data_IF_184845583919
#
_entry.id   IF_184845583919
#
_cell.length_a   1.000
_cell.length_b   1.000
_cell.length_c   1.000
_cell.angle_alpha   90.00
_cell.angle_beta   90.00
_cell.angle_gamma   90.00
#
_symmetry.space_group_name_H-M   'P 1'
#
loop_
_entity.id
_entity.type
_entity.pdbx_description
1 polymer ?
#
# COMPACT_ATOMS: atom_id res chain seq x y z
N UNK A 1 -10.83 42.68 -2.89
CA UNK A 1 -10.94 41.36 -3.94
C UNK A 1 -10.77 40.22 -3.06
N UNK A 2 -12.00 39.66 -3.17
CA UNK A 2 -12.17 38.31 -2.65
C UNK A 2 -11.56 37.46 -3.41
N UNK A 3 -10.62 36.79 -3.78
CA UNK A 3 -9.64 35.80 -4.29
C UNK A 3 -10.52 34.47 -4.43
N UNK A 4 -11.40 34.30 -5.78
CA UNK A 4 -11.84 33.57 -6.36
C UNK A 4 -11.73 31.51 -6.64
N UNK A 5 -10.41 32.15 -6.17
CA UNK A 5 -9.57 30.65 -6.18
C UNK A 5 -10.34 29.71 -5.29
N UNK A 6 -10.75 27.92 -5.86
CA UNK A 6 -10.93 27.14 -5.50
C UNK A 6 -10.50 26.50 -4.59
N UNK A 7 -9.15 26.88 -4.12
CA UNK A 7 -7.95 26.32 -3.43
C UNK A 7 -8.41 25.98 -2.36
N UNK A 8 -9.38 26.46 -0.97
CA UNK A 8 -9.91 26.58 0.11
C UNK A 8 -11.07 25.59 0.23
N UNK A 9 -11.83 25.49 -1.18
CA UNK A 9 -13.10 24.31 -1.69
C UNK A 9 -12.04 23.09 -1.35
N UNK A 10 -11.09 22.94 -2.79
CA UNK A 10 -10.69 21.40 -2.76
C UNK A 10 -9.51 21.22 -1.50
N UNK A 11 -9.04 21.91 -1.16
CA UNK A 11 -8.62 21.92 0.49
C UNK A 11 -9.15 20.72 1.62
N UNK A 12 -10.46 21.48 1.47
CA UNK A 12 -11.74 21.13 2.57
C UNK A 12 -12.09 19.42 1.93
N UNK A 13 -12.03 19.41 0.71
CA UNK A 13 -12.23 18.09 0.07
C UNK A 13 -11.08 16.99 0.78
N UNK A 14 -10.10 17.46 0.25
CA UNK A 14 -8.85 16.51 0.69
C UNK A 14 -8.73 16.79 2.44
N UNK A 15 -9.35 17.55 3.19
CA UNK A 15 -9.10 17.55 4.75
C UNK A 15 -10.37 16.81 4.93
N UNK A 16 -11.48 16.44 4.26
CA UNK A 16 -12.56 15.03 4.66
C UNK A 16 -11.94 13.64 4.57
N UNK A 17 -11.25 13.83 2.71
CA UNK A 17 -10.79 12.50 2.14
C UNK A 17 -9.75 12.00 3.62
N UNK A 18 -8.73 12.84 4.03
CA UNK A 18 -7.87 12.19 4.77
C UNK A 18 -8.68 11.90 6.28
N UNK A 19 -9.92 12.75 6.74
CA UNK A 19 -10.53 12.26 8.07
C UNK A 19 -11.01 10.84 7.77
N UNK A 20 -11.46 10.86 6.35
CA UNK A 20 -12.21 9.35 5.69
C UNK A 20 -10.95 8.24 6.08
N UNK A 21 -10.14 8.05 5.70
CA UNK A 21 -8.63 7.33 5.23
C UNK A 21 -8.71 7.54 6.90
N UNK A 22 -8.30 8.42 7.79
CA UNK A 22 -8.00 8.19 9.27
C UNK A 22 -8.98 7.35 9.99
N UNK A 23 -10.55 7.75 9.87
CA UNK A 23 -11.48 6.67 10.05
C UNK A 23 -11.62 5.65 10.10
N UNK A 24 -11.95 5.21 8.68
CA UNK A 24 -11.59 3.92 8.43
C UNK A 24 -10.11 2.90 8.69
N UNK A 25 -9.10 3.72 8.81
CA UNK A 25 -7.69 3.14 9.55
C UNK A 25 -7.82 2.62 10.85
N UNK A 26 -8.38 3.60 11.56
CA UNK A 26 -8.60 3.54 13.13
C UNK A 26 -9.91 2.93 13.70
N UNK A 27 -10.86 1.82 13.12
CA UNK A 27 -11.81 0.84 13.23
C UNK A 27 -11.02 -0.26 13.81
N UNK A 28 -11.63 -0.54 15.06
CA UNK A 28 -11.01 -1.71 15.89
C UNK A 28 -11.21 -2.96 15.18
N UNK A 29 -12.40 -3.46 14.79
CA UNK A 29 -13.02 -4.44 14.00
C UNK A 29 -12.48 -4.21 12.22
N UNK A 30 -12.14 -5.56 11.85
CA UNK A 30 -11.60 -5.61 10.42
C UNK A 30 -13.18 -5.49 9.36
N UNK A 31 -14.14 -5.81 10.38
CA UNK A 31 -15.23 -6.03 9.27
C UNK A 31 -16.61 -4.60 9.95
N UNK A 32 -15.81 -4.06 10.75
CA UNK A 32 -16.36 -2.39 10.94
C UNK A 32 -16.16 -1.45 9.64
N UNK A 33 -17.20 -0.51 9.16
CA UNK A 33 -17.07 -0.24 7.68
C UNK A 33 -17.23 1.80 8.61
N UNK A 34 -17.11 2.44 6.91
CA UNK A 34 -17.22 3.65 6.72
C UNK A 34 -18.47 3.72 5.56
N UNK A 35 -19.21 4.83 5.64
CA UNK A 35 -19.87 4.90 4.49
C UNK A 35 -19.29 6.93 4.25
N UNK A 36 -19.37 7.24 3.14
CA UNK A 36 -18.78 8.59 2.76
C UNK A 36 -20.14 9.37 1.91
N UNK A 37 -20.30 10.39 3.10
CA UNK A 37 -20.95 11.49 1.47
C UNK A 37 -22.73 10.99 2.13
N UNK A 38 -22.90 9.88 3.28
CA UNK A 38 -23.95 9.39 3.36
C UNK A 38 -25.05 10.76 4.40
N UNK A 39 -24.97 10.02 5.83
CA UNK A 39 -25.67 10.82 6.73
C UNK A 39 -25.07 12.34 6.52
N UNK A 40 -23.83 12.19 6.91
CA UNK A 40 -22.57 13.46 7.23
C UNK A 40 -22.13 12.83 5.92
N UNK A 41 -20.75 13.53 6.16
CA UNK A 41 -19.40 13.33 5.54
C UNK A 41 -19.04 12.17 5.61
N UNK A 42 -18.89 11.82 6.24
CA UNK A 42 -18.30 10.71 7.10
C UNK A 42 -19.40 9.75 8.33
N UNK A 43 -19.64 8.67 7.55
CA UNK A 43 -20.46 7.65 8.84
C UNK A 43 -20.18 6.42 8.92
N UNK A 44 -19.48 6.17 10.46
CA UNK A 44 -19.15 5.15 10.76
C UNK A 44 -19.88 4.17 11.24
N UNK A 45 -19.75 2.99 11.11
CA UNK A 45 -20.19 1.31 11.76
C UNK A 45 -19.83 1.04 12.33
N UNK A 46 -20.07 0.02 13.60
CA UNK A 46 -19.48 -0.78 14.16
C UNK A 46 -20.63 -1.72 14.51
N UNK A 47 -20.23 -2.94 14.84
CA UNK A 47 -21.53 -3.95 15.87
C UNK A 47 -22.71 -3.49 16.41
N UNK A 48 -22.35 -2.01 17.18
CA UNK A 48 -23.10 -1.64 17.98
C UNK A 48 -24.07 -0.26 17.67
N UNK A 49 -23.18 0.79 16.80
CA UNK A 49 -23.34 1.47 17.10
C UNK A 49 -22.90 2.40 15.44
N UNK A 50 -23.34 3.63 15.58
CA UNK A 50 -23.29 4.51 14.44
C UNK A 50 -23.32 6.17 14.49
N UNK A 51 -22.04 6.31 14.15
CA UNK A 51 -21.54 7.62 14.50
C UNK A 51 -21.77 8.70 12.94
N UNK A 52 -22.58 9.63 12.65
CA UNK A 52 -22.04 10.62 11.72
C UNK A 52 -21.52 11.67 11.87
N UNK A 53 -20.23 11.83 11.23
CA UNK A 53 -20.06 12.65 11.01
C UNK A 53 -19.10 13.86 10.33
N UNK A 54 -20.07 15.28 10.41
CA UNK A 54 -19.69 16.40 9.33
C UNK A 54 -17.91 16.99 10.19
N UNK A 55 -17.70 17.02 8.58
CA UNK A 55 -16.57 17.79 8.88
C UNK A 55 -16.37 19.35 8.05
N UNK A 56 -15.48 20.10 8.68
CA UNK A 56 -15.31 21.84 8.40
C UNK A 56 -14.06 22.44 8.34
N UNK A 57 -13.60 22.38 7.39
CA UNK A 57 -12.41 22.91 7.17
C UNK A 57 -12.03 24.26 6.96
N UNK A 58 -11.82 25.22 8.02
CA UNK A 58 -11.58 26.81 7.41
C UNK A 58 -10.93 27.37 8.55
N UNK A 59 -9.39 26.97 8.19
CA UNK A 59 -8.24 27.62 8.36
C UNK A 59 -7.59 28.63 8.32
N UNK A 60 -8.18 29.60 7.45
CA UNK A 60 -7.90 31.32 7.66
C UNK A 60 -9.05 31.95 8.11
N UNK A 61 -10.51 31.32 8.96
CA UNK A 61 -11.34 32.39 9.35
C UNK A 61 -11.40 31.83 11.07
N UNK A 62 -12.23 32.39 11.43
CA UNK A 62 -12.28 33.10 12.98
C UNK A 62 -13.65 32.22 12.90
N UNK A 63 -13.98 31.48 14.04
CA UNK A 63 -14.68 30.41 14.21
C UNK A 63 -16.10 31.19 15.09
N UNK A 64 -17.25 30.85 14.03
CA UNK A 64 -18.51 31.46 14.43
C UNK A 64 -19.79 30.44 14.41
N UNK A 65 -20.50 30.22 15.62
CA UNK A 65 -21.24 29.29 15.60
C UNK A 65 -22.29 29.16 14.41
N UNK A 66 -22.48 30.54 13.37
CA UNK A 66 -23.20 30.28 11.69
C UNK A 66 -22.74 29.24 11.05
N UNK A 67 -21.31 29.02 11.42
CA UNK A 67 -20.47 28.07 10.37
C UNK A 67 -20.47 26.54 10.40
N UNK A 68 -20.92 25.96 11.54
CA UNK A 68 -21.63 24.62 12.11
C UNK A 68 -23.34 24.72 12.32
N UNK A 69 -23.76 25.75 11.83
CA UNK A 69 -25.28 25.78 12.33
C UNK A 69 -26.37 25.36 11.22
N UNK A 70 -25.78 24.50 9.94
CA UNK A 70 -26.83 24.24 9.48
C UNK A 70 -26.32 22.84 9.20
N UNK A 71 -25.39 22.55 9.69
CA UNK A 71 -24.99 21.01 9.85
C UNK A 71 -25.82 20.52 11.33
N UNK A 72 -25.50 21.48 12.48
CA UNK A 72 -26.32 20.97 13.76
C UNK A 72 -27.76 20.49 13.56
N UNK A 73 -28.70 21.82 12.51
CA UNK A 73 -29.88 21.53 12.04
C UNK A 73 -30.49 20.55 11.46
N UNK A 74 -29.38 20.23 10.53
CA UNK A 74 -29.68 18.51 9.92
C UNK A 74 -29.57 17.26 10.79
N UNK A 75 -28.29 17.39 11.80
CA UNK A 75 -28.27 16.56 12.79
C UNK A 75 -29.52 16.58 13.67
N UNK A 76 -30.12 17.39 13.18
CA UNK A 76 -31.19 17.77 14.39
C UNK A 76 -32.80 17.13 14.05
N UNK A 77 -32.66 17.50 12.52
CA UNK A 77 -33.86 16.92 12.01
C UNK A 77 -33.90 15.39 11.82
N UNK A 78 -32.52 14.83 11.20
CA UNK A 78 -32.43 13.26 11.25
C UNK A 78 -32.46 12.75 12.45
N UNK A 79 -32.15 13.59 13.60
CA UNK A 79 -33.00 13.18 15.78
C UNK A 79 -34.26 12.87 14.94
N UNK A 80 -34.73 13.75 14.77
CA UNK A 80 -36.67 13.48 15.09
C UNK A 80 -37.24 12.28 14.29
N UNK A 81 -36.47 11.99 13.03
CA UNK A 81 -36.62 10.86 12.03
C UNK A 81 -36.27 9.70 12.79
N UNK A 82 -35.17 9.46 13.48
CA UNK A 82 -34.50 8.41 14.52
C UNK A 82 -35.71 8.16 15.51
N UNK A 83 -36.05 9.14 16.37
CA UNK A 83 -37.70 9.28 17.38
C UNK A 83 -38.30 9.12 16.56
N UNK A 84 -39.23 9.20 15.94
CA UNK A 84 -40.49 8.23 14.87
C UNK A 84 -40.35 6.73 14.51
N UNK A 85 -38.82 6.84 14.62
CA UNK A 85 -38.43 5.40 13.88
C UNK A 85 -38.32 4.78 12.20
N UNK A 86 -38.61 5.90 12.00
CA UNK A 86 -37.72 6.23 10.19
C UNK A 86 -37.02 5.68 9.92
N UNK A 87 -35.45 6.27 11.12
CA UNK A 87 -34.13 6.12 10.74
C UNK A 87 -33.57 5.30 11.65
N UNK A 88 -32.74 4.95 11.42
CA UNK A 88 -31.63 4.08 12.67
C UNK A 88 -31.48 5.25 14.04
N UNK A 89 -31.11 4.35 14.63
CA UNK A 89 -30.25 5.19 16.23
C UNK A 89 -28.61 5.61 15.51
N UNK A 90 -27.99 6.98 15.54
CA UNK A 90 -27.21 7.50 15.43
C UNK A 90 -26.49 8.44 15.98
N UNK A 91 -24.93 8.47 16.53
CA UNK A 91 -24.54 9.53 17.45
C UNK A 91 -24.13 10.43 16.39
N UNK A 92 -23.98 11.73 16.72
CA UNK A 92 -23.47 13.20 15.71
C UNK A 92 -22.44 13.41 16.30
N UNK A 93 -21.22 13.77 15.24
CA UNK A 93 -19.74 14.32 15.52
C UNK A 93 -19.83 15.50 14.53
N UNK A 94 -19.24 16.74 14.91
CA UNK A 94 -18.56 17.77 14.32
C UNK A 94 -17.27 17.98 14.54
N UNK A 95 -16.42 17.67 13.16
CA UNK A 95 -14.70 18.08 13.88
C UNK A 95 -14.86 19.69 12.41
N UNK A 96 -14.25 20.14 13.30
CA UNK A 96 -14.08 21.82 12.66
C UNK A 96 -12.63 22.26 12.96
N UNK A 97 -12.22 22.78 12.05
CA UNK A 97 -11.19 23.76 12.00
C UNK A 97 -10.70 25.07 11.73
N UNK A 98 -10.06 25.63 12.95
CA UNK A 98 -10.68 27.42 12.53
C UNK A 98 -9.13 28.00 12.93
N UNK A 99 -9.02 29.35 12.73
CA UNK A 99 -7.80 29.64 12.99
C UNK A 99 -7.72 30.74 14.21
N UNK A 100 -8.94 30.71 14.41
CA UNK A 100 -9.12 31.61 15.87
C UNK A 100 -11.10 31.74 16.45
N UNK A 101 -11.43 31.64 17.37
CA UNK A 101 -12.97 32.20 17.97
C UNK A 101 -13.44 30.37 18.69
N UNK A 102 -12.37 29.35 18.68
CA UNK A 102 -12.79 28.66 19.80
C UNK A 102 -13.57 28.82 21.12
N UNK A 103 -13.04 30.04 21.91
CA UNK A 103 -13.42 30.18 22.92
C UNK A 103 -14.90 30.18 23.26
N UNK A 104 -15.42 30.78 22.26
CA UNK A 104 -17.21 30.96 22.19
C UNK A 104 -17.58 30.08 22.43
N UNK A 105 -17.29 28.54 22.08
CA UNK A 105 -17.89 27.25 22.54
C UNK A 105 -17.53 26.54 24.19
N UNK A 106 -16.26 27.33 24.60
CA UNK A 106 -15.89 26.76 25.84
C UNK A 106 -16.89 26.75 26.79
N UNK A 107 -18.02 27.10 27.10
CA UNK A 107 -19.26 27.39 27.97
C UNK A 107 -19.63 25.71 27.90
N UNK A 108 -19.73 24.95 26.90
CA UNK A 108 -20.41 23.98 26.27
C UNK A 108 -21.56 24.31 25.43
N UNK A 109 -22.36 23.27 25.26
CA UNK A 109 -23.85 23.86 24.81
C UNK A 109 -24.83 23.07 25.26
N UNK A 110 -25.76 23.93 26.03
CA UNK A 110 -26.86 23.39 26.53
C UNK A 110 -28.17 23.74 25.75
N UNK A 111 -29.32 23.53 25.86
CA UNK A 111 -30.07 23.39 25.20
C UNK A 111 -31.03 25.16 25.17
N UNK A 112 -30.54 25.82 26.19
CA UNK A 112 -31.37 27.24 25.34
C UNK A 112 -29.98 27.74 24.73
N UNK A 113 -28.52 27.31 24.64
CA UNK A 113 -27.53 27.61 23.51
C UNK A 113 -28.12 27.48 22.20
N UNK A 114 -28.27 25.55 21.76
CA UNK A 114 -28.61 24.95 21.16
C UNK A 114 -30.00 25.68 20.36
N UNK A 115 -30.81 26.39 20.51
CA UNK A 115 -31.86 26.70 20.36
C UNK A 115 -31.79 28.17 19.89
N UNK A 116 -30.86 29.34 20.57
CA UNK A 116 -30.57 30.12 20.25
C UNK A 116 -29.54 30.67 18.68
N UNK A 117 -28.20 29.77 19.01
CA UNK A 117 -27.49 29.71 18.16
C UNK A 117 -27.45 29.03 16.92
N UNK A 118 -27.85 27.83 17.33
CA UNK A 118 -28.08 26.62 15.92
C UNK A 118 -29.60 26.58 15.50
N UNK A 119 -30.51 26.51 16.16
CA UNK A 119 -31.48 26.33 15.90
C UNK A 119 -32.47 27.43 15.58
N UNK A 120 -32.66 28.95 15.60
CA UNK A 120 -33.09 29.87 15.24
C UNK A 120 -32.18 30.56 14.25
N UNK A 121 -33.15 30.75 13.23
CA UNK A 121 -32.75 31.11 12.10
C UNK A 121 -33.31 32.57 11.55
N UNK A 122 -32.80 33.54 10.77
CA UNK A 122 -33.92 34.69 9.76
C UNK A 122 -33.58 34.54 8.21
N UNK A 123 -34.61 34.34 7.67
CA UNK A 123 -34.81 33.64 6.16
C UNK A 123 -35.68 35.44 5.95
N UNK A 124 -35.34 36.01 4.74
CA UNK A 124 -36.41 37.15 4.28
C UNK A 124 -37.19 38.15 5.19
N UNK A 125 -36.17 38.55 6.31
CA UNK A 125 -36.59 39.11 7.22
C UNK A 125 -37.74 38.55 8.49
N UNK A 126 -38.04 36.94 8.39
CA UNK A 126 -38.88 36.31 8.89
C UNK A 126 -37.64 35.27 9.95
N UNK A 127 -38.26 35.41 11.10
CA UNK A 127 -37.22 34.47 12.22
C UNK A 127 -38.08 33.55 12.52
N UNK A 128 -37.13 32.09 12.19
CA UNK A 128 -37.77 30.82 12.11
C UNK A 128 -37.22 30.01 13.37
N UNK A 129 -37.77 29.07 14.02
CA UNK A 129 -37.07 28.36 15.27
C UNK A 129 -37.63 26.41 14.70
N UNK A 130 -36.64 26.12 14.13
CA UNK A 130 -36.51 25.21 13.70
C UNK A 130 -36.99 23.70 14.68
N UNK A 131 -36.49 23.91 16.03
CA UNK A 131 -36.97 22.97 16.92
C UNK A 131 -38.73 22.93 17.12
N UNK A 132 -39.20 24.34 17.02
CA UNK A 132 -40.76 24.54 16.83
C UNK A 132 -41.30 23.91 16.11
N UNK A 133 -41.04 23.70 14.62
CA UNK A 133 -41.59 23.22 13.62
C UNK A 133 -41.05 21.74 13.63
N UNK A 134 -39.70 21.14 14.06
CA UNK A 134 -39.72 19.97 14.04
C UNK A 134 -40.95 19.25 15.49
N UNK A 135 -41.21 19.82 16.16
CA UNK A 135 -42.21 19.56 17.59
C UNK A 135 -41.24 18.87 18.57
N UNK A 136 -39.93 19.71 18.95
CA UNK A 136 -39.22 18.97 19.53
C UNK A 136 -39.42 19.93 21.42
N UNK A 137 -39.22 19.11 22.14
CA UNK A 137 -39.19 19.07 23.43
C UNK A 137 -38.05 19.29 24.19
N UNK A 138 -38.23 20.24 25.21
CA UNK A 138 -36.60 19.95 25.63
C UNK A 138 -35.99 19.01 26.40
N UNK A 139 -36.76 18.27 26.56
CA UNK A 139 -36.21 17.05 26.93
C UNK A 139 -35.38 16.32 26.16
N UNK A 140 -36.64 16.29 24.74
CA UNK A 140 -35.77 15.39 23.43
C UNK A 140 -34.45 16.35 23.00
N UNK A 141 -34.48 17.28 22.97
CA UNK A 141 -32.96 18.59 22.60
C UNK A 141 -32.17 18.01 23.62
N UNK A 142 -32.02 17.47 25.16
CA UNK A 142 -31.24 17.04 25.79
C UNK A 142 -30.43 16.16 25.47
N UNK A 143 -31.77 15.01 25.44
CA UNK A 143 -31.55 13.98 24.62
C UNK A 143 -30.58 13.54 23.24
N UNK A 144 -30.80 14.68 22.30
CA UNK A 144 -30.38 15.12 21.40
C UNK A 144 -28.58 15.33 21.95
N UNK A 145 -28.15 16.55 22.40
CA UNK A 145 -27.36 16.74 23.20
C UNK A 145 -26.22 15.33 23.56
N UNK A 146 -26.87 14.24 24.37
CA UNK A 146 -26.23 13.69 24.68
C UNK A 146 -25.48 12.60 23.65
N UNK A 147 -26.14 12.66 21.85
CA UNK A 147 -25.72 11.82 21.48
C UNK A 147 -24.78 12.86 20.51
N UNK A 148 -24.17 14.07 20.48
CA UNK A 148 -23.85 15.51 20.15
C UNK A 148 -22.72 15.27 20.15
N UNK A 149 -21.52 15.37 19.87
CA UNK A 149 -19.98 15.83 20.09
C UNK A 149 -19.20 16.98 19.20
N UNK A 150 -19.12 17.83 19.65
CA UNK A 150 -18.77 18.60 18.71
C UNK A 150 -17.10 18.96 19.03
N UNK A 151 -16.16 18.93 18.43
CA UNK A 151 -14.88 19.28 18.43
C UNK A 151 -14.49 20.50 17.62
N UNK A 152 -14.34 21.44 17.58
CA UNK A 152 -14.18 23.04 17.03
C UNK A 152 -12.13 23.18 16.96
N UNK A 153 -11.85 22.23 17.42
CA UNK A 153 -10.16 22.27 17.66
C UNK A 153 -9.56 20.96 17.01
N UNK A 154 -10.19 20.57 15.93
CA UNK A 154 -9.77 19.07 15.15
C UNK A 154 -8.57 19.83 14.43
N UNK A 155 -7.61 18.78 14.35
CA UNK A 155 -6.15 19.06 13.73
C UNK A 155 -6.53 19.48 12.28
N UNK A 156 -5.21 20.99 12.60
CA UNK A 156 -4.91 20.98 10.91
C UNK A 156 -4.85 20.26 9.47
N UNK A 157 -4.84 20.41 8.66
CA UNK A 157 -4.51 20.00 7.49
C UNK A 157 -3.40 19.14 7.26
N UNK A 158 -2.34 19.82 7.53
CA UNK A 158 -0.86 19.27 7.16
C UNK A 158 -0.67 18.38 8.71
N UNK A 159 -1.31 18.42 10.03
CA UNK A 159 -1.24 17.27 10.89
C UNK A 159 -2.37 16.35 10.85
N UNK A 160 -3.38 16.32 10.63
CA UNK A 160 -4.10 14.90 9.63
C UNK A 160 -3.29 14.28 8.40
N UNK A 161 -2.82 15.05 7.96
CA UNK A 161 -2.28 14.13 6.76
C UNK A 161 -0.91 13.03 7.47
N UNK A 162 -0.09 14.25 8.14
CA UNK A 162 1.02 13.24 8.74
C UNK A 162 0.43 11.99 9.85
N UNK A 163 -0.50 11.90 10.30
CA UNK A 163 -1.69 11.34 11.50
C UNK A 163 -2.13 10.20 10.52
N UNK A 164 -2.84 10.49 9.08
CA UNK A 164 -3.26 9.23 8.19
C UNK A 164 -1.72 8.60 7.54
N UNK A 165 -0.36 9.37 7.33
CA UNK A 165 0.39 8.69 6.92
C UNK A 165 0.85 7.49 7.88
N UNK A 166 1.03 8.22 9.05
CA UNK A 166 1.48 7.39 10.37
C UNK A 166 0.52 6.10 10.30
N UNK A 167 -0.48 6.30 10.31
CA UNK A 167 -1.50 5.11 10.58
C UNK A 167 -1.69 3.93 9.23
N UNK A 168 -1.01 4.44 8.06
CA UNK A 168 -1.20 3.58 7.17
C UNK A 168 0.08 2.69 7.18
N UNK A 169 1.55 3.30 7.64
CA UNK A 169 2.37 2.58 8.29
C UNK A 169 2.44 1.62 9.41
N UNK A 170 1.02 1.94 10.30
CA UNK A 170 1.05 1.31 11.23
C UNK A 170 0.12 -0.20 10.64
N UNK A 171 -0.58 0.01 9.79
CA UNK A 171 -1.66 -0.81 9.08
C UNK A 171 -0.73 -1.77 8.13
N UNK A 172 -0.42 -1.69 7.00
CA UNK A 172 0.80 -1.79 5.91
C UNK A 172 1.71 -2.44 6.53
N UNK A 173 2.58 -1.68 7.23
CA UNK A 173 3.96 -1.99 7.45
C UNK A 173 4.29 -1.11 6.45
N UNK A 174 5.92 -1.02 6.27
CA UNK A 174 6.54 -0.33 5.02
C UNK A 174 7.64 1.20 6.16
N UNK A 175 8.04 1.87 4.87
CA UNK A 175 8.29 2.68 5.58
C UNK A 175 7.74 4.19 5.00
N UNK A 176 8.24 5.39 6.20
CA UNK A 176 7.07 6.66 5.48
C UNK A 176 7.31 7.24 3.89
N UNK A 177 8.12 6.86 3.42
CA UNK A 177 8.17 7.04 2.00
C UNK A 177 7.17 6.33 1.42
N UNK A 178 6.83 5.20 1.36
CA UNK A 178 6.13 4.09 0.95
C UNK A 178 4.51 4.47 1.62
N UNK A 179 4.39 4.49 2.70
CA UNK A 179 3.41 5.68 3.20
C UNK A 179 2.97 6.50 2.38
N UNK A 180 3.41 7.68 2.57
CA UNK A 180 3.27 8.94 1.54
C UNK A 180 3.11 8.65 0.31
N UNK A 181 3.57 7.68 -0.27
CA UNK A 181 3.86 7.98 -1.77
C UNK A 181 3.06 6.67 -2.61
N UNK A 182 2.36 5.95 -1.79
CA UNK A 182 1.86 4.61 -2.32
C UNK A 182 0.67 4.30 -1.60
N UNK A 183 0.58 4.09 -0.18
CA UNK A 183 -0.68 3.63 0.32
C UNK A 183 -1.30 5.05 0.98
N UNK A 184 -1.03 6.12 0.78
CA UNK A 184 -1.70 7.34 0.69
C UNK A 184 -2.68 7.53 -0.20
N UNK A 185 -1.81 7.73 -1.58
CA UNK A 185 -2.28 8.13 -3.04
C UNK A 185 -3.70 7.06 -3.20
N UNK A 186 -3.43 5.79 -3.05
CA UNK A 186 -4.12 4.49 -2.80
C UNK A 186 -5.45 4.67 -2.13
N UNK A 187 -5.15 5.29 -1.02
CA UNK A 187 -6.27 5.32 0.02
C UNK A 187 -6.92 6.35 -0.98
N UNK A 188 -6.66 7.57 -1.33
CA UNK A 188 -7.12 8.58 -1.90
C UNK A 188 -8.09 7.54 -2.68
N UNK A 189 -7.45 7.67 -4.03
CA UNK A 189 -8.45 7.10 -5.05
C UNK A 189 -9.35 5.82 -4.53
N UNK A 190 -9.42 4.79 -3.58
CA UNK A 190 -10.32 4.63 -3.25
C UNK A 190 -11.54 5.33 -2.37
N UNK A 191 -11.18 6.11 -1.66
CA UNK A 191 -11.66 7.21 -0.99
C UNK A 191 -12.35 7.82 -1.70
N UNK A 192 -12.02 8.77 -3.18
CA UNK A 192 -12.44 9.38 -4.24
C UNK A 192 -13.71 8.66 -5.33
N UNK A 193 -13.38 7.77 -5.34
CA UNK A 193 -13.88 6.48 -5.84
C UNK A 193 -14.87 6.15 -5.49
N UNK A 194 -15.05 6.30 -4.70
CA UNK A 194 -16.22 5.88 -3.14
C UNK A 194 -17.10 6.83 -3.11
N UNK A 195 -16.93 8.13 -2.98
CA UNK A 195 -17.62 9.28 -2.80
C UNK A 195 -18.47 9.91 -4.16
N UNK A 196 -17.76 9.43 -5.41
CA UNK A 196 -18.64 10.07 -6.69
C UNK A 196 -19.26 8.85 -6.97
N UNK A 197 -20.00 7.78 -5.99
CA UNK A 197 -20.97 6.80 -6.67
C UNK A 197 -21.82 7.23 -6.29
N UNK A 198 -23.51 6.35 -7.38
CA UNK A 198 -24.91 7.26 -7.52
C UNK A 198 -25.52 7.09 -6.22
N UNK A 199 -25.42 5.33 -5.87
CA UNK A 199 -25.92 5.24 -4.57
C UNK A 199 -25.43 5.27 -3.52
N UNK A 200 -25.88 5.61 -2.45
CA UNK A 200 -25.32 5.51 -1.44
C UNK A 200 -24.66 4.15 -0.49
N UNK A 201 -25.64 2.97 -0.84
CA UNK A 201 -24.79 1.87 -0.25
C UNK A 201 -24.15 1.32 -1.19
N UNK A 202 -23.08 1.77 -2.53
CA UNK A 202 -21.82 1.65 -3.17
C UNK A 202 -21.19 2.94 -2.28
N UNK A 203 -21.24 3.88 -1.32
CA UNK A 203 -20.39 4.93 -0.86
C UNK A 203 -19.35 4.09 0.74
N UNK A 204 -19.71 2.68 0.86
CA UNK A 204 -19.60 2.03 2.13
C UNK A 204 -18.32 1.12 1.63
N UNK A 205 -17.89 1.24 2.51
CA UNK A 205 -16.08 -0.16 2.76
C UNK A 205 -15.66 -0.03 4.12
N UNK A 206 -15.35 -1.83 3.95
CA UNK A 206 -15.02 -2.35 5.97
C UNK A 206 -13.77 -1.71 5.65
N UNK A 207 -13.26 -1.90 7.14
CA UNK A 207 -11.50 -1.84 7.15
C UNK A 207 -10.78 -2.87 6.44
N UNK A 208 -11.21 -3.87 5.85
CA UNK A 208 -10.87 -4.96 5.63
C UNK A 208 -10.33 -4.90 3.93
N UNK A 209 -12.20 -4.73 3.43
CA UNK A 209 -12.07 -4.40 1.70
C UNK A 209 -11.06 -3.19 2.26
N UNK A 210 -10.87 -1.90 2.53
CA UNK A 210 -10.29 -0.80 3.00
C UNK A 210 -8.41 -1.29 2.61
N UNK A 211 -8.02 -2.07 3.39
CA UNK A 211 -6.72 -2.52 3.32
C UNK A 211 -6.40 -3.05 2.15
N UNK A 212 -7.21 -4.36 2.04
CA UNK A 212 -7.20 -4.84 0.51
C UNK A 212 -6.86 -4.00 -0.52
N UNK A 213 -7.55 -3.01 -0.86
CA UNK A 213 -7.85 -2.27 -2.00
C UNK A 213 -6.36 -1.55 -2.03
N UNK A 214 -6.22 -0.78 -1.02
CA UNK A 214 -4.64 0.04 -0.83
C UNK A 214 -3.33 -0.70 -0.96
N UNK A 215 -3.60 -2.23 -0.34
CA UNK A 215 -1.85 -2.79 -0.44
C UNK A 215 -2.41 -3.13 -1.56
N UNK A 216 -1.79 -2.47 -3.05
CA UNK A 216 -1.05 -3.04 -4.51
C UNK A 216 0.41 -2.37 -4.19
N UNK A 217 1.19 -2.79 -3.40
CA UNK A 217 2.62 -2.32 -3.24
C UNK A 217 3.89 -2.83 -3.81
N UNK A 218 3.17 -4.06 -4.44
CA UNK A 218 4.06 -4.69 -5.68
C UNK A 218 4.36 -4.03 -6.80
N UNK A 219 3.27 -3.46 -7.58
CA UNK A 219 2.96 -3.13 -8.90
C UNK A 219 3.32 -1.58 -8.74
N UNK A 220 3.17 -0.86 -8.28
CA UNK A 220 3.17 0.39 -8.83
C UNK A 220 4.42 0.97 -7.67
N UNK A 221 5.17 0.45 -6.99
CA UNK A 221 6.41 0.50 -6.19
C UNK A 221 7.88 0.61 -7.65
N UNK A 222 7.35 -0.20 -8.91
CA UNK A 222 8.59 -0.20 -9.96
C UNK A 222 8.39 0.87 -10.47
N UNK A 223 7.19 1.07 -11.11
CA UNK A 223 6.74 2.12 -12.18
C UNK A 223 6.93 3.42 -12.19
N UNK A 224 7.21 3.76 -10.34
CA UNK A 224 7.08 5.14 -9.88
C UNK A 224 8.03 5.43 -9.80
N UNK A 225 8.64 4.49 -8.79
CA UNK A 225 10.11 5.45 -8.38
C UNK A 225 11.08 5.52 -9.78
N UNK A 226 10.99 4.69 -10.30
CA UNK A 226 11.96 4.75 -11.75
C UNK A 226 12.07 6.32 -12.27
N UNK A 227 11.05 6.90 -12.42
CA UNK A 227 10.12 7.69 -12.85
C UNK A 227 10.54 9.33 -11.98
N UNK A 228 10.89 8.99 -10.11
CA UNK A 228 10.89 10.41 -9.64
C UNK A 228 12.92 10.94 -8.67
N UNK A 229 13.23 9.19 -8.90
CA UNK A 229 14.68 9.15 -8.16
C UNK A 229 15.63 8.77 -9.27
N UNK A 230 14.95 8.32 -10.65
CA UNK A 230 15.96 7.74 -11.95
C UNK A 230 16.17 6.25 -11.66
N UNK A 231 15.74 5.38 -12.46
CA UNK A 231 15.83 4.32 -12.62
C UNK A 231 17.26 3.27 -12.08
N UNK A 232 18.81 4.11 -12.09
CA UNK A 232 20.03 3.87 -11.34
C UNK A 232 20.25 3.95 -10.70
N UNK A 233 19.12 5.07 -9.53
CA UNK A 233 19.26 5.03 -7.89
C UNK A 233 18.62 3.87 -7.39
N UNK A 234 16.94 3.72 -8.21
CA UNK A 234 16.70 2.19 -7.85
C UNK A 234 17.08 1.04 -7.56
N UNK A 235 17.89 0.74 -8.89
CA UNK A 235 18.58 -0.12 -9.23
C UNK A 235 19.76 -0.16 -8.15
N UNK A 236 20.33 0.67 -8.08
CA UNK A 236 21.69 1.00 -6.76
C UNK A 236 20.92 0.61 -5.13
N UNK A 237 19.66 1.02 -5.18
CA UNK A 237 19.43 0.72 -3.65
C UNK A 237 19.10 -1.09 -3.44
N UNK A 238 18.36 -1.71 -4.26
CA UNK A 238 18.12 -2.79 -4.52
C UNK A 238 19.42 -3.27 -4.28
N UNK A 239 20.56 -3.27 -5.07
CA UNK A 239 22.02 -3.56 -5.00
C UNK A 239 22.55 -3.40 -3.74
N UNK A 240 22.61 -2.14 -2.86
CA UNK A 240 23.01 -1.91 -1.69
C UNK A 240 21.90 -3.08 -0.15
N UNK A 241 20.59 -3.51 -1.04
CA UNK A 241 20.25 -4.24 -0.10
C UNK A 241 20.15 -5.67 0.60
N UNK A 242 20.76 -6.24 -1.20
CA UNK A 242 20.79 -7.36 -1.42
C UNK A 242 22.09 -8.44 -1.75
N UNK A 243 22.83 -6.91 -2.19
CA UNK A 243 24.27 -7.75 -3.29
C UNK A 243 25.55 -7.01 -2.73
N UNK A 244 25.43 -6.09 -1.27
CA UNK A 244 26.73 -5.25 -1.52
C UNK A 244 27.56 -6.29 -0.31
N UNK A 245 27.40 -7.42 0.07
CA UNK A 245 27.87 -8.32 1.32
C UNK A 245 29.71 -8.66 1.06
N UNK A 246 30.22 -7.63 1.50
CA UNK A 246 32.10 -7.18 1.14
C UNK A 246 31.94 -9.22 0.80
N UNK A 247 32.02 -10.19 2.22
CA UNK A 247 32.50 -10.99 2.35
C UNK A 247 31.15 -12.38 1.87
N UNK A 248 30.98 -12.68 0.40
CA UNK A 248 30.07 -13.74 0.35
C UNK A 248 30.18 -14.54 0.59
N UNK A 249 28.92 -14.87 1.61
CA UNK A 249 29.18 -16.50 2.10
C UNK A 249 28.78 -17.51 1.30
N UNK A 250 29.35 -18.86 1.13
CA UNK A 250 29.14 -19.88 0.50
C UNK A 250 27.81 -20.21 0.76
N UNK A 251 26.85 -19.76 0.14
CA UNK A 251 25.02 -19.76 0.50
C UNK A 251 24.89 -20.80 -0.96
N UNK A 252 24.19 -21.38 -0.88
CA UNK A 252 23.36 -21.64 -2.48
C UNK A 252 22.70 -20.91 -2.99
N UNK A 253 22.78 -19.73 -3.74
CA UNK A 253 21.94 -18.80 -4.42
C UNK A 253 21.67 -19.32 -5.76
N UNK A 254 20.15 -19.13 -5.83
CA UNK A 254 18.95 -19.38 -7.03
C UNK A 254 18.42 -18.21 -7.37
N UNK A 255 19.03 -17.74 -9.10
CA UNK A 255 19.06 -16.72 -9.65
C UNK A 255 18.24 -16.85 -10.77
N UNK A 256 16.79 -16.85 -10.31
CA UNK A 256 15.49 -16.78 -11.63
C UNK A 256 15.23 -15.85 -12.11
N UNK A 257 15.50 -15.58 -13.93
CA UNK A 257 14.91 -14.23 -13.88
C UNK A 257 14.29 -14.34 -15.07
N UNK A 258 13.14 -13.74 -15.41
CA UNK A 258 12.55 -13.26 -16.56
C UNK A 258 13.13 -12.68 -17.86
N UNK A 259 13.04 -13.06 -18.55
CA UNK A 259 13.18 -12.11 -20.17
C UNK A 259 11.80 -12.48 -20.48
N UNK A 260 11.82 -11.10 -21.38
CA UNK A 260 10.35 -10.46 -22.20
C UNK A 260 10.90 -11.37 -23.28
N UNK A 261 10.13 -12.14 -24.34
CA UNK A 261 10.37 -12.84 -25.29
C UNK A 261 10.34 -11.64 -26.41
N UNK A 262 9.67 -10.40 -26.47
CA UNK A 262 9.60 -9.19 -27.50
C UNK A 262 10.88 -8.58 -27.34
N UNK A 263 12.05 -8.48 -26.36
CA UNK A 263 13.20 -7.82 -26.20
C UNK A 263 14.18 -8.91 -25.86
N UNK A 264 14.08 -9.93 -26.21
CA UNK A 264 15.30 -11.06 -25.73
C UNK A 264 16.38 -10.61 -27.13
N UNK A 265 17.60 -10.66 -26.08
CA UNK A 265 19.34 -10.86 -26.43
C UNK A 265 19.71 -11.62 -26.39
N UNK A 266 20.21 -12.97 -26.61
CA UNK A 266 21.06 -13.77 -26.19
C UNK A 266 22.53 -13.26 -25.79
N UNK A 267 22.81 -11.85 -26.21
CA UNK A 267 24.17 -11.43 -25.54
C UNK A 267 23.57 -10.91 -24.41
N UNK A 268 22.79 -9.78 -23.95
CA UNK A 268 22.55 -9.75 -22.30
C UNK A 268 22.22 -11.09 -21.76
N UNK A 269 22.28 -12.17 -22.26
CA UNK A 269 21.58 -13.38 -21.12
C UNK A 269 22.96 -13.70 -20.95
N UNK A 270 23.73 -14.05 -21.88
CA UNK A 270 25.18 -14.60 -22.00
C UNK A 270 26.15 -13.56 -20.61
N UNK A 271 26.15 -12.78 -20.85
CA UNK A 271 26.97 -11.48 -20.61
C UNK A 271 26.34 -12.01 -18.68
N UNK A 272 24.87 -11.86 -18.63
CA UNK A 272 24.30 -11.89 -17.05
C UNK A 272 25.00 -13.42 -16.69
N UNK A 273 24.97 -14.53 -17.31
CA UNK A 273 25.77 -15.71 -16.93
C UNK A 273 27.23 -15.32 -16.29
N UNK A 274 27.71 -14.68 -17.19
CA UNK A 274 29.62 -14.50 -17.20
C UNK A 274 29.47 -13.27 -15.55
N UNK A 275 28.69 -12.49 -15.37
CA UNK A 275 28.47 -11.21 -14.44
C UNK A 275 28.06 -12.36 -12.57
N UNK A 276 27.19 -12.98 -13.04
CA UNK A 276 26.75 -14.08 -12.06
C UNK A 276 27.76 -14.96 -11.44
N UNK A 277 28.51 -15.75 -12.23
CA UNK A 277 29.68 -16.44 -12.18
C UNK A 277 30.51 -15.18 -11.59
N UNK A 278 31.25 -14.22 -12.22
CA UNK A 278 32.40 -13.62 -11.89
C UNK A 278 32.12 -12.94 -10.45
N UNK A 279 30.79 -12.96 -9.54
CA UNK A 279 30.40 -12.11 -8.62
C UNK A 279 29.91 -12.95 -7.91
N UNK A 280 29.21 -14.14 -8.14
CA UNK A 280 29.14 -15.63 -7.12
C UNK A 280 29.48 -16.62 -7.13
N UNK A 281 30.31 -16.97 -8.11
CA UNK A 281 31.43 -17.96 -7.60
C UNK A 281 32.84 -17.56 -6.93
N UNK A 282 32.97 -18.55 -6.20
CA UNK A 282 34.82 -18.76 -5.73
C UNK A 282 35.13 -20.04 -5.84
N UNK A 283 35.85 -20.07 -7.12
CA UNK A 283 36.82 -21.42 -7.15
C UNK A 283 38.06 -21.05 -6.96
N UNK A 284 38.97 -20.37 -5.97
CA UNK A 284 39.92 -20.70 -5.59
C UNK A 284 40.22 -21.66 -4.70
N UNK A 285 41.38 -22.03 -5.40
CA UNK A 285 42.26 -23.35 -4.76
C UNK A 285 42.54 -22.76 -3.32
N UNK A 286 42.31 -21.75 -2.49
CA UNK A 286 42.89 -20.95 -1.26
C UNK A 286 41.14 -21.04 -0.62
N UNK A 287 40.15 -21.32 -1.24
CA UNK A 287 38.67 -20.76 -0.57
C UNK A 287 38.21 -21.97 0.10
N UNK A 288 38.44 -22.16 1.70
CA UNK A 288 38.06 -23.71 2.18
C UNK A 288 36.22 -23.77 1.81
N UNK A 289 35.60 -23.00 1.06
CA UNK A 289 33.82 -23.75 1.32
C UNK A 289 34.01 -23.15 -0.44
N UNK A 290 34.57 -23.36 -1.32
CA UNK A 290 34.06 -23.39 -2.51
C UNK A 290 32.71 -23.31 -3.17
N UNK A 291 32.08 -22.25 -3.90
CA UNK A 291 30.45 -22.17 -4.30
C UNK A 291 30.45 -21.75 -5.61
N UNK A 292 29.32 -21.67 -6.47
CA UNK A 292 29.05 -21.08 -7.42
C UNK A 292 27.46 -20.48 -6.99
N UNK A 293 26.77 -20.24 -8.49
CA UNK A 293 25.16 -19.71 -8.57
C UNK A 293 24.86 -20.89 -9.58
N UNK A 294 23.18 -21.21 -8.97
CA UNK A 294 22.29 -21.56 -9.61
C UNK A 294 21.46 -20.33 -10.73
N UNK A 295 21.41 -21.00 -12.26
CA UNK A 295 20.06 -20.03 -12.66
C UNK A 295 19.38 -20.71 -13.68
N UNK A 296 18.00 -20.16 -13.14
CA UNK A 296 16.97 -20.50 -13.52
C UNK A 296 16.75 -19.11 -14.89
N UNK A 297 16.24 -19.50 -16.04
CA UNK A 297 15.85 -18.97 -17.21
C UNK A 297 14.55 -18.44 -17.54
N UNK A 298 13.39 -17.55 -16.95
CA UNK A 298 11.99 -17.93 -17.48
C UNK A 298 11.50 -16.76 -18.36
N UNK A 299 10.85 -17.72 -19.47
CA UNK A 299 10.27 -17.04 -21.17
C UNK A 299 11.54 -17.53 -22.38
N UNK A 300 12.71 -17.94 -21.90
CA UNK A 300 13.50 -18.74 -22.97
C UNK A 300 13.44 -19.64 -23.63
N UNK A 301 12.65 -20.06 -24.94
CA UNK A 301 12.57 -21.21 -25.66
C UNK A 301 13.76 -21.96 -25.24
N UNK A 302 13.41 -23.66 -25.06
CA UNK A 302 14.53 -24.30 -24.82
C UNK A 302 15.77 -24.99 -26.05
N UNK A 303 15.31 -24.30 -27.09
CA UNK A 303 16.70 -24.44 -27.97
C UNK A 303 17.20 -23.45 -28.10
N UNK A 304 17.09 -21.80 -27.58
CA UNK A 304 17.87 -20.94 -27.69
C UNK A 304 18.35 -20.84 -26.33
N UNK A 305 18.41 -21.52 -24.92
CA UNK A 305 18.94 -22.15 -23.70
C UNK A 305 19.76 -22.75 -24.30
N UNK A 306 19.79 -23.47 -25.07
CA UNK A 306 20.70 -24.76 -25.67
C UNK A 306 21.96 -24.35 -26.26
N UNK A 307 21.34 -23.06 -27.33
CA UNK A 307 22.25 -22.63 -28.08
C UNK A 307 23.24 -21.48 -27.33
N UNK A 308 22.66 -21.33 -26.34
CA UNK A 308 23.37 -20.35 -25.18
C UNK A 308 24.54 -21.00 -24.44
N UNK A 309 24.54 -22.32 -23.68
CA UNK A 309 25.21 -23.18 -22.91
C UNK A 309 26.19 -23.72 -24.27
N UNK A 310 25.89 -24.08 -25.89
CA UNK A 310 26.65 -24.22 -26.55
C UNK A 310 27.92 -23.34 -26.57
N UNK A 311 27.69 -21.89 -26.49
CA UNK A 311 28.27 -21.10 -27.22
C UNK A 311 29.67 -20.37 -25.90
N UNK A 312 28.68 -20.93 -24.57
CA UNK A 312 29.07 -20.73 -23.66
C UNK A 312 30.27 -21.97 -23.13
N UNK A 313 30.09 -23.08 -23.64
CA UNK A 313 30.81 -24.09 -23.33
C UNK A 313 32.03 -24.31 -24.95
N UNK A 314 31.54 -23.78 -25.17
CA UNK A 314 32.98 -22.86 -26.77
C UNK A 314 34.22 -22.59 -26.39
N UNK A 315 33.13 -21.79 -25.54
CA UNK A 315 34.02 -20.57 -25.19
C UNK A 315 35.01 -20.89 -23.77
N UNK A 316 34.79 -21.98 -23.06
CA UNK A 316 35.35 -22.98 -22.31
C UNK A 316 34.84 -22.09 -20.48
N UNK A 317 33.40 -21.59 -20.90
CA UNK A 317 33.00 -21.54 -19.68
C UNK A 317 32.48 -22.96 -19.29
N UNK A 318 32.75 -23.13 -18.05
CA UNK A 318 32.18 -24.77 -17.55
C UNK A 318 30.91 -24.19 -16.49
N UNK A 319 29.56 -25.16 -17.07
CA UNK A 319 28.42 -24.93 -16.83
C UNK A 319 27.80 -26.88 -16.74
N UNK A 320 27.34 -26.55 -15.46
CA UNK A 320 26.12 -28.01 -15.60
C UNK A 320 24.77 -27.97 -15.39
N UNK A 321 24.04 -29.38 -15.93
CA UNK A 321 22.66 -28.39 -16.03
C UNK A 321 22.02 -30.23 -15.40
N UNK A 322 22.24 -30.52 -14.39
CA UNK A 322 21.51 -32.17 -13.89
C UNK A 322 21.76 -33.05 -14.90
N UNK A 323 21.75 -33.03 -15.43
CA UNK A 323 21.67 -34.04 -16.76
C UNK A 323 23.25 -34.83 -16.74
N UNK A 324 23.25 -36.10 -16.69
CA UNK A 324 24.84 -37.16 -16.60
C UNK A 324 25.21 -37.31 -18.09
N UNK A 325 24.14 -37.72 -18.40
CA UNK A 325 24.82 -38.03 -20.10
C UNK A 325 23.52 -37.79 -20.89
N UNK A 326 23.53 -38.02 -22.07
CA UNK A 326 22.47 -37.48 -23.21
C UNK A 326 21.43 -38.75 -23.24
N UNK A 327 20.16 -37.41 -22.98
CA UNK A 327 18.85 -38.09 -22.43
C UNK A 327 18.87 -38.85 -21.33
N UNK A 328 19.89 -38.13 -20.34
CA UNK A 328 19.93 -38.47 -18.67
C UNK A 328 18.68 -37.83 -18.42
N UNK A 329 17.88 -38.20 -17.40
CA UNK A 329 16.53 -37.52 -16.75
C UNK A 329 17.25 -36.67 -15.89
N UNK A 330 16.78 -35.40 -15.11
CA UNK A 330 17.63 -34.30 -14.45
C UNK A 330 17.52 -35.50 -12.67
N UNK A 331 19.03 -35.32 -12.42
CA UNK A 331 19.26 -35.64 -11.09
C UNK A 331 20.02 -34.60 -10.11
N UNK A 332 18.57 -34.00 -9.00
CA UNK A 332 19.55 -33.15 -8.14
C UNK A 332 20.68 -33.26 -7.45
N UNK A 333 21.37 -34.91 -7.49
CA UNK A 333 22.52 -34.68 -7.14
C UNK A 333 23.65 -34.97 -7.66
N UNK A 334 23.69 -34.56 -9.23
CA UNK A 334 24.60 -34.14 -10.16
C UNK A 334 24.15 -32.39 -10.08
N UNK A 335 22.98 -31.69 -10.47
CA UNK A 335 23.00 -30.20 -10.04
C UNK A 335 23.46 -29.82 -8.86
N UNK A 336 23.86 -30.91 -7.97
CA UNK A 336 24.16 -29.84 -6.58
C UNK A 336 25.72 -30.35 -5.67
N UNK A 337 26.07 -31.29 -7.03
CA UNK A 337 27.61 -31.15 -7.15
C UNK A 337 28.78 -30.21 -6.57
N UNK A 338 29.40 -30.36 -6.14
CA UNK A 338 30.09 -29.28 -5.14
C UNK A 338 31.47 -28.48 -6.08
N UNK A 339 30.87 -27.53 -6.49
CA UNK A 339 31.85 -26.58 -7.37
C UNK A 339 33.42 -26.35 -6.64
N UNK A 340 33.96 -26.83 -7.52
CA UNK A 340 35.81 -26.72 -6.65
C UNK A 340 36.64 -25.75 -8.08
N UNK A 341 38.08 -25.82 -7.29
CA UNK A 341 39.41 -25.56 -8.27
C UNK A 341 38.93 -26.41 -9.46
N UNK A 342 39.14 -27.57 -8.65
CA UNK A 342 39.52 -28.44 -9.64
C UNK A 342 38.47 -29.03 -11.01
N UNK A 343 36.67 -29.05 -10.36
CA UNK A 343 36.57 -29.43 -11.44
C UNK A 343 36.04 -27.98 -12.19
N UNK A 344 35.99 -26.89 -11.84
CA UNK A 344 35.78 -25.41 -12.54
C UNK A 344 34.65 -25.20 -12.73
N UNK A 345 33.52 -26.14 -11.99
CA UNK A 345 32.35 -25.57 -12.54
C UNK A 345 31.56 -24.28 -11.43
N UNK A 346 31.18 -23.04 -13.35
CA UNK A 346 31.53 -22.14 -12.60
C UNK A 346 29.69 -21.52 -12.37
N UNK A 347 28.61 -22.15 -13.24
CA UNK A 347 27.38 -22.16 -12.71
C UNK A 347 27.06 -23.33 -12.63
N UNK A 348 25.55 -23.70 -12.66
CA UNK A 348 24.45 -24.39 -12.16
C UNK A 348 23.61 -23.66 -13.43
N UNK A 349 22.70 -24.46 -14.51
CA UNK A 349 21.66 -24.13 -14.87
C UNK A 349 20.27 -25.11 -14.38
N UNK A 350 19.70 -24.34 -14.63
CA UNK A 350 18.22 -24.98 -13.91
C UNK A 350 17.28 -24.82 -15.16
N UNK A 351 16.56 -26.34 -15.85
CA UNK A 351 15.78 -26.46 -17.01
C UNK A 351 14.47 -25.60 -17.30
N UNK A 352 14.09 -26.02 -15.72
CA UNK A 352 12.71 -26.40 -15.71
C UNK A 352 12.22 -25.63 -14.22
N UNK A 353 11.05 -24.82 -13.68
CA UNK A 353 10.49 -24.80 -12.73
C UNK A 353 10.37 -26.13 -11.40
N UNK A 354 10.05 -27.25 -12.11
CA UNK A 354 10.44 -28.67 -11.40
C UNK A 354 12.01 -28.70 -10.77
N UNK A 355 12.55 -28.61 -11.72
CA UNK A 355 14.26 -28.99 -11.13
C UNK A 355 14.40 -27.57 -10.27
N UNK A 356 14.25 -26.46 -10.66
CA UNK A 356 14.67 -25.58 -9.27
C UNK A 356 14.23 -26.31 -8.05
N UNK A 357 12.67 -26.64 -7.70
CA UNK A 357 12.25 -26.82 -6.61
C UNK A 357 12.62 -27.91 -6.44
N UNK A 358 13.07 -29.00 -6.72
CA UNK A 358 13.57 -29.91 -6.70
C UNK A 358 15.28 -30.28 -5.87
N UNK A 359 15.79 -29.12 -6.84
CA UNK A 359 17.02 -28.92 -6.19
C UNK A 359 17.04 -28.39 -4.75
N UNK A 360 16.03 -26.77 -4.51
CA UNK A 360 16.31 -26.29 -3.86
C UNK A 360 15.93 -27.08 -2.25
N UNK A 361 14.84 -28.61 -2.64
CA UNK A 361 14.33 -29.38 -1.66
C UNK A 361 15.53 -30.18 -1.19
N UNK A 362 16.11 -30.75 -2.08
CA UNK A 362 17.74 -31.43 -1.86
C UNK A 362 18.11 -30.81 -1.30
N UNK A 363 18.60 -29.27 -1.36
CA UNK A 363 19.84 -28.42 -0.45
C UNK A 363 19.77 -28.66 1.21
N UNK A 364 20.30 -28.78 2.20
CA UNK A 364 20.88 -28.71 3.00
C UNK A 364 21.04 -27.19 3.86
N UNK A 365 22.19 -26.85 3.08
CA UNK A 365 22.79 -25.76 3.30
C UNK A 365 21.53 -24.28 3.13
N UNK A 366 22.09 -23.58 3.64
CA UNK A 366 21.70 -21.63 3.61
C UNK A 366 21.45 -21.73 2.38
N UNK A 367 19.66 -21.39 1.86
CA UNK A 367 19.35 -21.40 0.92
C UNK A 367 18.83 -19.81 0.34
N UNK A 368 19.27 -19.10 -0.67
CA UNK A 368 18.97 -17.79 -1.01
C UNK A 368 17.75 -17.87 -2.56
N UNK A 369 16.98 -17.89 -2.80
CA UNK A 369 16.62 -17.43 -3.75
C UNK A 369 15.98 -16.04 -3.97
N UNK A 370 16.82 -15.49 -5.38
CA UNK A 370 16.63 -14.13 -5.91
C UNK A 370 15.49 -14.15 -7.35
N UNK A 371 14.14 -13.82 -7.39
CA UNK A 371 13.81 -13.97 -8.43
C UNK A 371 13.33 -12.71 -8.84
N UNK A 372 14.06 -12.66 -10.15
CA UNK A 372 13.33 -11.01 -10.89
C UNK A 372 12.45 -11.51 -12.04
N UNK A 373 11.69 -10.93 -11.96
CA UNK A 373 10.27 -10.96 -12.70
C UNK A 373 10.21 -9.15 -13.16
N UNK A 374 9.42 -9.58 -14.64
CA UNK A 374 8.74 -7.99 -15.24
C UNK A 374 7.36 -8.25 -15.20
N UNK A 375 6.51 -9.24 -14.53
CA UNK A 375 5.03 -9.21 -14.42
C UNK A 375 4.45 -10.05 -13.00
N UNK A 376 3.80 -10.92 -13.06
CA UNK A 376 3.53 -11.22 -11.91
C UNK A 376 4.54 -12.82 -11.74
N UNK A 377 4.96 -12.38 -10.37
CA UNK A 377 5.58 -13.67 -9.78
C UNK A 377 5.40 -14.98 -10.63
N UNK A 378 6.15 -15.80 -11.33
CA UNK A 378 6.11 -17.28 -11.73
C UNK A 378 6.30 -18.11 -10.91
N UNK A 379 6.86 -18.23 -9.69
CA UNK A 379 7.34 -19.27 -8.81
C UNK A 379 6.86 -19.05 -7.48
N UNK A 380 6.64 -19.35 -6.63
CA UNK A 380 6.08 -19.12 -5.36
C UNK A 380 7.05 -20.66 -4.65
N UNK A 381 7.50 -20.25 -3.28
CA UNK A 381 8.22 -21.50 -2.21
C UNK A 381 8.12 -20.56 -1.34
N UNK A 382 7.20 -21.44 -0.37
CA UNK A 382 6.73 -20.90 0.99
C UNK A 382 7.51 -21.55 2.00
N UNK A 383 8.88 -22.22 1.97
CA UNK A 383 9.69 -22.65 3.19
C UNK A 383 10.14 -21.64 4.08
N UNK A 384 9.40 -21.62 5.22
CA UNK A 384 10.05 -20.49 6.15
C UNK A 384 11.94 -20.80 6.50
N UNK A 385 12.49 -21.67 5.71
CA UNK A 385 14.08 -21.95 6.19
C UNK A 385 14.68 -21.26 4.86
N UNK A 386 14.00 -20.80 3.61
CA UNK A 386 14.45 -20.38 2.59
C UNK A 386 14.05 -18.90 2.74
N UNK A 387 15.49 -18.08 2.58
CA UNK A 387 15.15 -16.54 2.08
C UNK A 387 14.67 -16.35 0.56
N UNK A 388 13.70 -16.00 -0.44
CA UNK A 388 12.64 -15.48 -0.95
C UNK A 388 12.30 -14.65 -1.68
N UNK A 389 13.84 -13.98 -2.21
CA UNK A 389 13.41 -12.40 -2.42
C UNK A 389 12.78 -12.21 -3.74
N UNK A 390 11.55 -11.75 -3.74
CA UNK A 390 11.16 -11.11 -5.64
C UNK A 390 11.54 -9.83 -5.59
N UNK A 391 12.07 -9.59 -6.89
CA UNK A 391 12.10 -8.13 -7.45
C UNK A 391 11.45 -7.80 -8.85
N UNK A 392 11.23 -6.77 -8.75
CA UNK A 392 10.41 -6.70 -9.77
C UNK A 392 11.67 -6.23 -10.45
N UNK A 393 11.83 -5.93 -12.55
CA UNK A 393 12.36 -5.36 -13.14
C UNK A 393 12.47 -4.79 -14.42
N UNK A 394 12.19 -4.19 -15.43
CA UNK A 394 11.62 -4.17 -16.45
C UNK A 394 12.00 -4.41 -17.49
N UNK A 395 13.20 -5.00 -17.77
CA UNK A 395 13.88 -5.50 -18.96
C UNK A 395 15.36 -6.19 -18.08
N UNK A 396 16.18 -7.43 -18.74
CA UNK A 396 17.21 -8.24 -18.45
C UNK A 396 18.34 -7.31 -18.02
N UNK A 397 18.61 -5.69 -18.56
CA UNK A 397 19.57 -5.26 -18.62
C UNK A 397 19.86 -5.02 -16.46
N UNK A 398 18.12 -4.69 -16.19
CA UNK A 398 17.75 -4.09 -15.03
C UNK A 398 18.34 -5.37 -14.05
N UNK A 399 18.70 -6.56 -14.27
CA UNK A 399 19.05 -7.24 -13.45
C UNK A 399 20.70 -7.51 -13.25
N UNK A 400 21.16 -6.95 -14.29
CA UNK A 400 22.50 -6.47 -14.48
C UNK A 400 23.22 -5.63 -13.37
N UNK A 401 22.42 -4.45 -13.47
CA UNK A 401 22.61 -3.40 -12.41
C UNK A 401 22.05 -3.47 -11.17
N UNK A 402 21.33 -4.44 -10.82
CA UNK A 402 21.01 -4.90 -9.85
C UNK A 402 21.87 -5.44 -8.84
N UNK A 403 22.54 -6.48 -9.45
CA UNK A 403 23.37 -7.81 -9.13
C UNK A 403 24.91 -6.78 -8.84
#
# INVERSE_FOLDING_TARGET
MTDRSAVDTIRGYFYQFDLSILSVLQLASPDDSIEIECTEDIDIRTASDVTATQCKYYAKTEYNHSVIKDAVKHMVSHFKESLAGTKPKVAYSIKGHYASGQEKLDGGVDVDFLKKHFLTYTKEKVTYYHYLDLGLSDTELEEFLKRLTIDIRAKAFDQQFREVVGALQVALGGTSFSAEYFFYNNALAVIRDLSIKAAPTDRAVTKKQFLARINTSSILFNEWFVERKGKKAHLAALRREYFTELNVPPYERFFMVEVDTGSYDRGDLKDLFLELSRKWAKLSAREPSPFCPYIYVHGVPDSELLELKRELSTEGFKLIDGHDFQGADFSHQSITQTATHGNGIRIKVLNTLPNVEQTVDAVTKTRRIYQFHIGNCYFQYDKPAVRHVKIQVERLSDVKSII
#
